data_IF_751607182060
#
_entry.id   IF_751607182060
#
_cell.length_a   1.000
_cell.length_b   1.000
_cell.length_c   1.000
_cell.angle_alpha   90.00
_cell.angle_beta   90.00
_cell.angle_gamma   90.00
#
_symmetry.space_group_name_H-M   'P 1'
#
loop_
_entity.id
_entity.type
_entity.pdbx_description
1 polymer ?
#
# COMPACT_ATOMS: atom_id res chain seq x y z
N UNK A 1 11.70 2.72 -11.80
CA UNK A 1 10.56 3.19 -11.05
C UNK A 1 9.05 3.21 -11.96
N UNK A 2 8.05 2.67 -11.28
CA UNK A 2 6.57 3.05 -11.43
C UNK A 2 6.11 4.05 -10.61
N UNK A 3 5.08 4.75 -11.02
CA UNK A 3 4.66 5.65 -10.12
C UNK A 3 3.42 4.97 -10.27
N UNK A 4 2.51 4.93 -8.62
CA UNK A 4 2.00 4.24 -8.36
C UNK A 4 0.28 4.69 -8.61
N UNK A 5 -0.80 4.52 -9.43
CA UNK A 5 -1.62 5.41 -9.44
C UNK A 5 -2.86 5.43 -8.64
N UNK A 6 -3.37 6.69 -8.27
CA UNK A 6 -4.39 7.12 -7.55
C UNK A 6 -5.95 5.83 -7.45
N UNK A 7 -6.21 5.68 -6.32
CA UNK A 7 -7.14 4.53 -5.87
C UNK A 7 -7.05 3.32 -6.57
N UNK A 8 -6.39 2.58 -6.71
CA UNK A 8 -5.35 1.69 -6.94
C UNK A 8 -4.76 0.42 -5.56
N UNK A 9 -4.47 -0.46 -6.12
CA UNK A 9 -3.99 -1.37 -4.89
C UNK A 9 -2.64 -1.02 -4.21
N UNK A 10 -2.04 0.06 -5.44
CA UNK A 10 -0.84 0.42 -4.65
C UNK A 10 -0.89 1.38 -3.58
N UNK A 11 -1.94 2.48 -3.97
CA UNK A 11 -2.01 3.52 -3.30
C UNK A 11 -2.99 3.43 -2.12
N UNK A 12 -3.50 1.84 -1.83
CA UNK A 12 -4.69 1.81 -1.13
C UNK A 12 -3.74 0.84 0.07
N UNK A 13 -4.43 1.38 2.01
CA UNK A 13 -3.77 0.89 2.98
C UNK A 13 -3.71 -0.86 3.27
N UNK A 14 -4.59 -1.43 2.31
CA UNK A 14 -5.38 -2.45 2.89
C UNK A 14 -4.20 -3.50 1.71
N UNK A 15 -3.51 -2.94 1.04
CA UNK A 15 -2.20 -3.89 -0.17
C UNK A 15 -1.47 -3.82 1.13
N UNK A 16 -1.06 -4.69 0.67
CA UNK A 16 0.11 -5.66 1.68
C UNK A 16 1.32 -5.70 0.61
N UNK A 17 1.60 -5.10 -0.62
CA UNK A 17 3.00 -5.20 -1.35
C UNK A 17 3.41 -4.17 -0.90
N UNK A 18 5.11 -3.99 -1.27
CA UNK A 18 6.21 -3.31 -0.78
C UNK A 18 6.16 -2.03 -1.64
N UNK A 19 6.05 -1.11 -1.46
CA UNK A 19 5.59 0.16 -1.79
C UNK A 19 6.53 1.30 -0.70
N UNK A 20 7.14 2.81 -1.13
CA UNK A 20 7.60 3.51 -0.39
C UNK A 20 6.84 5.02 -0.82
N UNK A 21 7.09 5.71 -0.08
CA UNK A 21 6.87 7.01 -0.62
C UNK A 21 8.08 8.04 -0.79
N UNK A 22 7.11 8.73 -2.40
CA UNK A 22 8.61 9.76 -2.63
C UNK A 22 8.78 10.64 -1.83
N UNK A 23 10.49 11.44 -1.91
CA UNK A 23 10.50 12.38 -1.18
C UNK A 23 9.30 13.74 -1.38
N UNK A 24 8.55 13.93 -2.35
CA UNK A 24 7.53 14.84 -2.22
C UNK A 24 6.33 14.09 -1.30
N UNK A 25 6.43 12.92 -0.50
CA UNK A 25 5.36 12.93 1.00
C UNK A 25 4.12 12.63 0.02
N UNK A 26 4.15 12.70 -1.19
CA UNK A 26 2.45 12.05 -2.04
C UNK A 26 2.60 10.98 -3.07
N UNK A 27 3.81 10.91 -3.71
CA UNK A 27 3.41 10.05 -4.83
C UNK A 27 4.78 8.51 -3.80
N UNK A 28 3.34 7.99 -4.25
CA UNK A 28 3.93 6.22 -3.63
C UNK A 28 4.40 5.17 -4.92
N UNK A 29 5.35 5.05 -4.89
CA UNK A 29 6.56 4.16 -5.77
C UNK A 29 6.14 2.33 -5.20
N UNK A 30 5.27 1.42 -6.10
CA UNK A 30 5.57 0.02 -5.72
C UNK A 30 6.99 -0.04 -6.04
N UNK A 31 7.60 -1.30 -5.28
CA UNK A 31 9.03 -2.08 -5.17
C UNK A 31 8.57 -2.68 -7.33
N UNK A 32 9.67 -2.37 -8.05
CA UNK A 32 9.46 -2.64 -9.15
C UNK A 32 9.94 -4.14 -9.47
N UNK A 33 10.86 -5.04 -8.12
CA UNK A 33 10.88 -6.51 -7.80
C UNK A 33 10.00 -7.23 -7.33
N UNK A 34 9.11 -6.71 -6.73
CA UNK A 34 7.93 -7.29 -5.89
C UNK A 34 6.24 -6.54 -6.34
N UNK A 35 6.01 -6.55 -7.44
CA UNK A 35 4.99 -6.10 -8.36
C UNK A 35 3.40 -6.41 -7.62
N UNK A 36 3.59 -7.72 -6.58
CA UNK A 36 2.15 -8.58 -6.06
C UNK A 36 2.37 -8.58 -4.48
N UNK A 37 1.36 -8.09 -4.02
CA UNK A 37 0.97 -7.91 -2.38
C UNK A 37 -0.25 -8.78 -2.35
N UNK A 38 -0.13 -9.41 -1.02
CA UNK A 38 -2.01 -9.91 -0.56
C UNK A 38 -2.77 -8.30 -0.08
N UNK A 39 -3.60 -8.50 -0.33
CA UNK A 39 -4.79 -7.69 0.59
C UNK A 39 -4.93 -8.12 2.04
N UNK A 40 -4.85 -7.63 2.55
CA UNK A 40 -4.83 -7.43 4.11
C UNK A 40 -5.92 -7.88 4.79
N UNK A 41 -6.93 -7.04 4.02
CA UNK A 41 -8.38 -6.94 4.82
C UNK A 41 -9.73 -6.64 3.27
N UNK A 42 -11.04 -6.63 3.54
CA UNK A 42 -11.71 -6.14 2.84
C UNK A 42 -12.19 -8.00 1.80
N UNK A 43 -13.08 -7.45 0.78
CA UNK A 43 -13.27 -8.25 -0.21
C UNK A 43 -12.37 -8.93 -0.69
N UNK A 44 -11.32 -8.87 -1.00
CA UNK A 44 -10.27 -9.59 -1.03
C UNK A 44 -9.26 -9.69 -0.91
N UNK A 45 -9.54 -10.05 0.51
CA UNK A 45 -8.84 -10.17 1.78
C UNK A 45 -7.96 -12.14 1.57
N UNK A 46 -6.70 -11.68 1.78
CA UNK A 46 -5.67 -12.90 1.21
C UNK A 46 -5.54 -13.11 0.09
N UNK A 47 -6.23 -12.64 -0.99
CA UNK A 47 -5.63 -12.39 -2.63
C UNK A 47 -4.65 -11.77 -3.38
N UNK A 48 -3.73 -12.47 -3.99
CA UNK A 48 -2.81 -11.50 -4.55
C UNK A 48 -3.04 -10.80 -5.29
N UNK A 49 -2.90 -9.39 -5.22
CA UNK A 49 -3.31 -8.37 -6.17
C UNK A 49 -1.47 -7.47 -6.70
N UNK A 50 -1.87 -6.85 -7.99
CA UNK A 50 -1.03 -5.78 -8.13
C UNK A 50 -1.14 -4.47 -7.73
N UNK A 51 -0.05 -3.54 -8.13
CA UNK A 51 -0.08 -2.70 -7.86
C UNK A 51 -1.10 -1.63 -8.74
N UNK A 52 -1.26 -2.42 -10.20
CA UNK A 52 -2.76 -1.51 -10.78
C UNK A 52 -3.89 -2.11 -10.82
N UNK A 53 -4.71 -3.23 -9.66
CA UNK A 53 -5.73 -4.03 -9.56
C UNK A 53 -6.17 -2.79 -8.88
N UNK A 54 -7.96 -2.36 -9.26
CA UNK A 54 -8.79 -1.87 -8.18
C UNK A 54 -9.68 -2.64 -7.01
N UNK A 55 -9.46 -2.24 -6.06
CA UNK A 55 -10.61 -2.96 -4.99
C UNK A 55 -12.03 -2.69 -4.74
N UNK A 56 -12.45 -1.38 -5.62
CA UNK A 56 -13.44 -0.95 -5.06
C UNK A 56 -13.68 -0.19 -3.58
N UNK A 57 -12.95 -0.67 -2.74
CA UNK A 57 -13.14 -0.20 -1.31
C UNK A 57 -11.87 0.30 -1.00
N UNK A 58 -11.44 1.19 -1.90
CA UNK A 58 -9.74 1.76 -1.81
C UNK A 58 -10.22 2.67 -0.05
N UNK A 59 -8.79 2.94 0.28
CA UNK A 59 -9.09 3.31 1.53
C UNK A 59 -7.32 4.27 1.26
N UNK A 60 -7.17 5.87 1.50
CA UNK A 60 -5.77 6.32 1.39
C UNK A 60 -4.73 5.35 2.02
N UNK A 61 -3.73 5.13 1.70
CA UNK A 61 -2.37 4.31 2.55
C UNK A 61 -1.58 5.57 3.22
N UNK A 62 -1.81 6.64 2.96
CA UNK A 62 -1.55 7.88 3.80
C UNK A 62 -1.81 8.36 4.79
N UNK A 63 -3.06 8.26 4.86
CA UNK A 63 -4.39 8.92 5.69
C UNK A 63 -3.71 7.40 6.86
N UNK A 64 -3.78 5.98 7.24
CA UNK A 64 -2.68 5.22 7.60
C UNK A 64 -1.74 5.99 8.65
N UNK A 65 -2.16 6.67 9.75
CA UNK A 65 -0.88 6.80 10.55
C UNK A 65 -0.35 5.72 10.73
N UNK A 66 0.64 5.65 10.73
CA UNK A 66 2.40 4.66 11.40
C UNK A 66 1.60 4.06 12.35
N UNK A 67 1.52 2.59 12.70
CA UNK A 67 1.20 2.43 14.23
C UNK A 67 2.40 3.03 15.10
N UNK A 68 1.64 3.90 16.38
CA UNK A 68 3.04 4.41 16.77
C UNK A 68 3.88 3.38 17.10
N UNK A 69 5.50 3.82 16.62
CA UNK A 69 6.54 3.18 17.12
C UNK A 69 6.36 2.81 18.54
N UNK A 70 5.75 1.59 19.01
CA UNK A 70 6.35 1.23 20.22
C UNK A 70 7.92 1.19 20.11
N UNK A 71 8.24 2.54 21.15
CA UNK A 71 8.96 2.81 21.84
C UNK A 71 9.36 1.98 23.11
N UNK A 72 9.40 0.92 23.26
CA UNK A 72 9.29 -0.50 24.20
C UNK A 72 10.29 -1.00 24.36
N UNK A 73 11.63 0.53 25.34
CA UNK A 73 12.56 0.58 26.27
C UNK A 73 12.12 -0.30 27.27
N UNK A 74 12.38 -1.80 28.06
CA UNK A 74 13.10 -1.96 28.94
C UNK A 74 13.92 -3.32 29.13
#
# INVERSE_FOLDING_TARGET
>A
MQIAEPKRCATCKRWGGVRELAPDGSTVLPDPARLRGPCIEGPWHGSLRGPRNACGQWVDWREAAPPPATDGET
#
